data_IF_297582591541
#
_entry.id   IF_297582591541
#
_cell.length_a   1.000
_cell.length_b   1.000
_cell.length_c   1.000
_cell.angle_alpha   90.00
_cell.angle_beta   90.00
_cell.angle_gamma   90.00
#
_symmetry.space_group_name_H-M   'P 1'
#
loop_
_entity.id
_entity.type
_entity.pdbx_description
1 polymer ?
#
# COMPACT_ATOMS: atom_id res chain seq x y z
N UNK A 1 -24.02 3.47 -6.60
CA UNK A 1 -23.88 4.75 -6.06
C UNK A 1 -22.79 5.09 -6.41
N UNK A 2 -23.07 6.62 -6.62
CA UNK A 2 -21.72 7.58 -7.22
C UNK A 2 -20.84 7.28 -6.30
N UNK A 3 -19.48 6.31 -6.74
CA UNK A 3 -18.65 6.73 -5.68
C UNK A 3 -17.59 8.17 -6.15
N UNK A 4 -17.85 8.96 -4.68
CA UNK A 4 -17.07 10.33 -4.94
C UNK A 4 -15.46 10.24 -5.58
N UNK A 5 -15.61 10.77 -6.48
CA UNK A 5 -13.65 10.78 -7.04
C UNK A 5 -12.77 11.54 -6.36
N UNK A 6 -11.95 11.13 -6.00
CA UNK A 6 -10.72 11.67 -5.13
C UNK A 6 -9.56 11.96 -6.26
N UNK A 7 -9.31 13.06 -5.95
CA UNK A 7 -7.93 13.62 -6.98
C UNK A 7 -6.60 13.40 -6.24
N UNK A 8 -6.04 12.39 -6.78
CA UNK A 8 -4.38 12.32 -6.27
C UNK A 8 -3.43 13.41 -7.08
N UNK A 9 -2.74 13.87 -6.07
CA UNK A 9 -1.74 14.83 -6.54
C UNK A 9 -0.64 14.56 -7.65
N UNK A 10 -0.87 15.35 -8.71
CA UNK A 10 0.62 15.05 -9.70
C UNK A 10 1.66 15.51 -9.26
N UNK A 11 2.48 14.16 -7.95
CA UNK A 11 3.86 14.56 -7.15
C UNK A 11 4.69 13.45 -7.42
N UNK A 12 5.43 13.35 -8.03
CA UNK A 12 6.26 11.80 -8.40
C UNK A 12 6.47 11.32 -7.72
N UNK A 13 6.97 11.34 -6.55
CA UNK A 13 7.48 10.82 -5.54
C UNK A 13 6.26 9.98 -4.50
N UNK A 14 4.97 11.11 -4.34
CA UNK A 14 3.82 10.19 -3.91
C UNK A 14 3.09 9.56 -4.84
N UNK A 15 3.47 9.33 -6.26
CA UNK A 15 2.40 8.06 -6.50
C UNK A 15 3.54 7.08 -7.00
N UNK A 16 4.98 7.56 -6.78
CA UNK A 16 5.84 6.34 -6.50
C UNK A 16 5.65 5.60 -5.32
N UNK A 17 5.47 6.21 -4.27
CA UNK A 17 5.14 5.72 -2.89
C UNK A 17 3.78 4.96 -3.04
N UNK A 18 2.95 5.07 -3.60
CA UNK A 18 1.72 4.71 -3.56
C UNK A 18 1.99 3.47 -4.40
N UNK A 19 2.37 3.37 -5.42
CA UNK A 19 2.81 2.42 -6.71
C UNK A 19 4.27 0.81 -5.85
N UNK A 20 4.96 1.35 -4.87
CA UNK A 20 5.58 0.77 -4.17
C UNK A 20 5.19 -0.03 -2.98
N UNK A 21 3.95 0.84 -2.37
CA UNK A 21 3.21 0.03 -1.73
C UNK A 21 2.37 -0.96 -2.07
N UNK A 22 1.40 -1.09 -2.79
CA UNK A 22 0.87 -1.83 -4.05
C UNK A 22 1.77 -3.37 -4.45
N UNK A 23 2.82 -2.99 -4.99
CA UNK A 23 3.49 -3.90 -5.32
C UNK A 23 4.01 -4.51 -3.86
N UNK A 24 4.40 -4.22 -3.02
CA UNK A 24 4.79 -4.89 -1.71
C UNK A 24 3.74 -5.86 -1.30
N UNK A 25 2.88 -5.06 -1.46
CA UNK A 25 0.89 -5.70 -0.63
C UNK A 25 0.86 -7.28 -1.31
N UNK A 26 1.16 -7.35 -3.00
CA UNK A 26 0.90 -8.17 -3.97
C UNK A 26 2.01 -9.03 -3.69
N UNK A 27 3.20 -8.95 -3.77
CA UNK A 27 4.34 -9.48 -3.09
C UNK A 27 4.27 -10.43 -1.73
N UNK A 28 3.84 -9.68 -0.56
CA UNK A 28 3.34 -10.23 0.48
C UNK A 28 2.29 -11.39 0.57
N UNK A 29 1.36 -10.84 -0.31
CA UNK A 29 -0.07 -11.66 -0.33
C UNK A 29 0.37 -12.92 -1.48
N UNK A 30 1.33 -13.21 -2.46
CA UNK A 30 1.95 -14.49 -3.37
C UNK A 30 2.87 -15.16 -2.13
N UNK A 31 3.79 -14.35 -1.33
CA UNK A 31 4.58 -14.96 -0.94
C UNK A 31 3.70 -16.10 0.31
N UNK A 32 2.56 -15.27 1.01
CA UNK A 32 1.82 -15.82 2.25
C UNK A 32 0.60 -16.83 1.39
N UNK A 33 0.43 -17.23 0.06
CA UNK A 33 -0.42 -18.21 -0.84
C UNK A 33 0.60 -19.36 -0.40
N UNK A 34 2.21 -18.87 -0.84
CA UNK A 34 3.47 -20.49 -1.16
C UNK A 34 3.50 -20.87 0.11
N UNK A 35 3.71 -20.24 1.09
CA UNK A 35 4.17 -20.65 2.34
C UNK A 35 3.12 -21.05 3.59
N UNK A 36 1.81 -21.21 3.02
CA UNK A 36 0.97 -21.97 3.50
C UNK A 36 0.57 -20.98 5.02
N UNK A 37 0.74 -19.58 4.80
CA UNK A 37 0.66 -19.27 6.60
C UNK A 37 -1.37 -17.75 5.98
N UNK A 38 -1.37 -18.12 7.43
CA UNK A 38 -2.73 -18.18 7.69
C UNK A 38 -3.36 -16.51 7.93
N UNK A 39 -3.00 -15.84 6.99
CA UNK A 39 -3.34 -14.44 6.91
C UNK A 39 -4.30 -13.91 5.59
N UNK A 40 -5.21 -14.80 5.73
CA UNK A 40 -6.77 -15.23 4.76
C UNK A 40 -6.72 -13.21 5.05
N UNK A 41 -7.05 -12.94 5.81
CA UNK A 41 -7.53 -11.72 6.49
C UNK A 41 -7.18 -9.94 5.99
N UNK A 42 -5.76 -10.40 5.34
CA UNK A 42 -4.97 -9.31 4.50
C UNK A 42 -6.26 -9.18 3.13
N UNK A 43 -6.22 -10.42 2.73
CA UNK A 43 -7.15 -10.65 1.09
C UNK A 43 -8.49 -10.00 1.33
N UNK A 44 -8.73 -9.90 2.64
CA UNK A 44 -10.62 -8.77 3.01
C UNK A 44 -10.14 -7.40 3.08
N UNK A 45 -8.93 -7.13 2.21
CA UNK A 45 -8.56 -5.54 2.59
C UNK A 45 -8.29 -5.51 1.33
N UNK A 46 -7.10 -6.02 0.48
CA UNK A 46 -6.72 -5.96 -0.57
C UNK A 46 -6.32 -7.15 -1.55
N UNK A 47 -6.99 -8.10 -2.41
CA UNK A 47 -6.46 -8.71 -3.36
C UNK A 47 -5.12 -8.62 -4.28
N UNK A 48 -4.10 -9.36 -4.26
CA UNK A 48 -3.59 -9.23 -5.61
C UNK A 48 -3.61 -8.81 -6.74
N UNK A 49 -5.03 -8.95 -7.57
CA UNK A 49 -5.63 -8.42 -8.74
C UNK A 49 -6.18 -6.72 -8.24
N UNK A 50 -6.73 -7.06 -7.30
CA UNK A 50 -7.40 -5.58 -6.61
C UNK A 50 -5.76 -4.71 -6.86
N UNK A 51 -4.65 -5.31 -6.47
CA UNK A 51 -3.43 -4.00 -5.49
C UNK A 51 -2.92 -4.12 -7.32
N UNK A 52 -2.94 -4.87 -8.36
CA UNK A 52 -1.80 -4.84 -9.22
C UNK A 52 -2.67 -4.06 -10.54
N UNK A 53 -4.47 -3.88 -10.47
CA UNK A 53 -5.17 -3.17 -10.80
C UNK A 53 -4.97 -1.29 -10.59
N UNK A 54 -4.92 -1.59 -9.30
CA UNK A 54 -4.31 0.12 -8.97
C UNK A 54 -3.08 0.54 -9.12
N UNK A 55 -1.85 -0.63 -9.24
CA UNK A 55 -1.01 -0.20 -9.68
C UNK A 55 -0.65 0.33 -10.68
N UNK A 56 -1.18 -0.26 -12.11
CA UNK A 56 -1.10 0.18 -13.11
C UNK A 56 -2.12 1.42 -13.64
N UNK A 57 -3.41 1.74 -13.07
CA UNK A 57 -3.94 3.05 -13.07
C UNK A 57 -2.89 3.80 -12.45
N UNK A 58 -2.10 3.46 -11.74
CA UNK A 58 -1.21 4.67 -11.06
C UNK A 58 0.38 4.87 -11.86
N UNK A 59 0.26 4.31 -12.46
CA UNK A 59 1.53 3.75 -13.54
C UNK A 59 1.02 4.57 -14.54
N UNK A 60 0.05 4.42 -15.36
CA UNK A 60 -0.97 4.77 -16.77
C UNK A 60 -0.99 6.49 -16.49
N UNK A 61 -1.38 7.06 -15.11
CA UNK A 61 -1.58 8.20 -14.82
C UNK A 61 -0.45 8.76 -15.17
N UNK A 62 -0.83 10.32 -16.38
CA UNK A 62 0.19 11.56 -16.29
C UNK A 62 1.10 12.31 -14.92
N UNK A 63 2.19 12.09 -14.89
CA UNK A 63 2.72 12.76 -13.67
C UNK A 63 2.66 14.15 -13.25
N UNK A 64 2.20 15.12 -14.32
CA UNK A 64 1.90 16.16 -14.48
C UNK A 64 0.30 16.63 -14.10
N UNK A 65 -0.50 15.67 -14.41
CA UNK A 65 -1.96 16.39 -13.91
C UNK A 65 -2.42 15.27 -13.16
N UNK A 66 -3.30 15.45 -12.03
CA UNK A 66 -4.08 14.94 -10.73
C UNK A 66 -4.61 13.96 -11.40
N UNK A 67 -5.00 13.31 -11.15
CA UNK A 67 -5.45 11.70 -11.03
C UNK A 67 -6.54 10.95 -10.49
N UNK A 68 -7.40 10.95 -11.25
CA UNK A 68 -8.92 10.99 -10.35
C UNK A 68 -9.30 9.42 -10.30
N UNK A 69 -9.24 8.75 -8.63
CA UNK A 69 -9.64 7.41 -8.48
C UNK A 69 -10.73 7.26 -7.26
N UNK A 70 -11.44 6.62 -7.40
CA UNK A 70 -12.53 6.58 -6.09
C UNK A 70 -12.11 6.47 -5.10
N UNK A 71 -13.32 6.78 -3.94
CA UNK A 71 -12.78 6.69 -2.57
C UNK A 71 -12.52 5.84 -2.15
N UNK A 72 -12.91 4.01 -2.42
CA UNK A 72 -12.66 2.94 -1.89
C UNK A 72 -10.73 2.79 -2.44
N UNK A 73 -10.99 2.99 -3.13
CA UNK A 73 -9.81 2.42 -4.15
C UNK A 73 -8.79 3.34 -2.96
N UNK A 74 -8.82 4.85 -3.22
CA UNK A 74 -7.99 5.64 -2.15
C UNK A 74 -7.87 4.76 -0.51
N UNK A 75 -9.28 4.30 0.27
CA UNK A 75 -9.32 3.69 1.27
C UNK A 75 -8.26 2.67 1.52
N UNK A 76 -8.11 1.62 0.32
CA UNK A 76 -7.57 0.35 -0.43
C UNK A 76 -6.29 0.25 -0.14
N UNK A 77 -5.94 1.45 -0.86
CA UNK A 77 -4.19 1.81 -0.65
C UNK A 77 -3.79 2.19 0.63
N UNK A 78 -4.71 2.90 1.43
CA UNK A 78 -4.17 3.32 2.38
C UNK A 78 -4.16 2.10 3.72
N UNK A 79 -5.13 1.52 3.56
CA UNK A 79 -5.25 0.29 4.72
C UNK A 79 -3.27 -0.62 3.84
N UNK A 80 -3.11 -0.89 2.91
CA UNK A 80 -2.08 -1.19 1.92
C UNK A 80 -1.00 -0.72 3.06
N UNK A 81 -0.81 0.39 3.21
CA UNK A 81 -0.03 1.11 3.47
C UNK A 81 0.70 1.02 5.25
N UNK A 82 -0.11 0.80 5.78
CA UNK A 82 -0.36 0.68 7.34
C UNK A 82 0.12 -0.74 7.21
N UNK A 83 -0.54 -1.92 6.74
CA UNK A 83 -0.18 -3.00 7.08
C UNK A 83 0.71 -3.83 6.58
N UNK A 84 1.49 -2.71 5.55
CA UNK A 84 2.88 -3.10 4.77
C UNK A 84 3.64 -2.58 5.95
N UNK A 85 3.44 -1.24 6.52
CA UNK A 85 4.76 -0.38 7.45
C UNK A 85 4.82 -1.66 8.96
N UNK A 86 3.46 -2.13 9.28
CA UNK A 86 3.65 -2.59 10.64
C UNK A 86 4.16 -4.07 10.07
N UNK A 87 4.04 -4.95 8.82
CA UNK A 87 4.81 -6.00 8.65
C UNK A 87 6.22 -5.97 8.42
N UNK A 88 6.43 -5.06 7.70
CA UNK A 88 7.81 -4.24 7.25
C UNK A 88 9.10 -4.27 8.87
N UNK A 89 8.33 -3.79 9.69
CA UNK A 89 8.82 -3.20 11.29
C UNK A 89 8.86 -4.68 12.25
N UNK A 90 8.43 -5.89 12.00
CA UNK A 90 8.38 -7.17 12.34
C UNK A 90 9.70 -8.36 11.94
N UNK A 91 10.19 -8.54 12.86
CA UNK A 91 11.44 -9.89 12.10
C UNK A 91 10.51 -10.98 10.96
N UNK A 92 9.46 -10.84 10.65
CA UNK A 92 8.60 -11.68 10.13
C UNK A 92 8.41 -10.83 8.42
N UNK A 93 8.07 -9.66 8.55
CA UNK A 93 8.81 -8.52 7.19
C UNK A 93 9.83 -8.53 6.61
N UNK A 94 11.18 -9.09 7.40
CA UNK A 94 12.16 -9.36 7.34
C UNK A 94 12.89 -10.16 6.44
N UNK A 95 12.03 -10.97 7.13
CA UNK A 95 12.19 -13.00 6.25
C UNK A 95 11.69 -13.03 5.12
N UNK A 96 10.59 -12.51 4.65
CA UNK A 96 9.66 -12.17 3.90
C UNK A 96 10.38 -11.15 2.66
N UNK A 97 11.49 -10.34 3.35
CA UNK A 97 11.97 -8.88 2.14
C UNK A 97 12.48 -9.69 1.37
N UNK A 98 13.69 -11.00 1.77
CA UNK A 98 13.95 -10.98 0.14
C UNK A 98 13.19 -12.11 -0.95
N UNK A 99 12.43 -12.56 -0.47
CA UNK A 99 11.19 -13.37 -1.12
C UNK A 99 10.43 -11.76 -2.43
N UNK A 100 9.82 -10.70 -1.12
CA UNK A 100 9.55 -9.47 -1.89
C UNK A 100 10.53 -9.12 -2.99
N UNK A 101 11.95 -9.06 -2.91
CA UNK A 101 13.02 -8.28 -3.36
C UNK A 101 13.16 -9.38 -4.85
N UNK A 102 12.75 -10.83 -5.04
CA UNK A 102 13.11 -11.45 -6.39
C UNK A 102 12.00 -10.58 -7.30
N UNK A 103 10.94 -10.01 -7.14
CA UNK A 103 9.90 -9.64 -7.79
C UNK A 103 9.66 -7.95 -7.86
N UNK A 104 10.76 -7.59 -7.52
CA UNK A 104 11.03 -6.08 -7.22
C UNK A 104 11.86 -6.06 -9.25
N UNK A 105 11.42 -5.03 -10.20
CA UNK A 105 12.24 -4.57 -11.51
C UNK A 105 13.60 -4.32 -10.71
N UNK A 106 14.00 -5.13 -11.55
CA UNK A 106 15.95 -4.60 -11.52
C UNK A 106 15.77 -3.39 -12.21
N UNK A 107 15.22 -2.19 -12.35
CA UNK A 107 15.24 -0.94 -12.56
C UNK A 107 15.14 -0.12 -11.30
N UNK A 108 14.29 -0.80 -9.94
CA UNK A 108 13.65 -0.21 -9.20
C UNK A 108 14.70 0.08 -7.92
N UNK A 109 15.05 1.35 -7.54
CA UNK A 109 15.96 2.08 -6.47
C UNK A 109 15.70 1.38 -5.41
N UNK A 110 14.60 0.49 -5.27
CA UNK A 110 14.48 -0.59 -3.71
C UNK A 110 15.00 -2.11 -3.78
N UNK A 111 16.32 -1.99 -4.06
CA UNK A 111 17.07 -2.99 -4.12
C UNK A 111 17.32 -4.13 -3.08
N UNK A 112 17.52 -3.95 -1.85
CA UNK A 112 17.40 -4.06 -0.34
C UNK A 112 16.01 -3.57 0.51
N UNK A 113 15.52 -4.65 1.20
CA UNK A 113 14.78 -4.45 1.76
C UNK A 113 14.73 -3.83 2.90
N UNK A 114 16.01 -3.14 3.32
CA UNK A 114 16.17 -1.85 4.27
C UNK A 114 15.66 -0.52 3.64
N UNK A 115 16.58 -0.86 2.12
CA UNK A 115 15.49 0.23 1.25
C UNK A 115 14.28 0.69 1.34
N UNK A 116 13.53 -0.63 1.32
CA UNK A 116 12.25 -0.67 1.07
C UNK A 116 11.46 -0.07 2.02
N UNK A 117 12.22 -0.72 3.37
CA UNK A 117 11.90 -0.36 4.86
C UNK A 117 12.17 1.13 5.31
N UNK A 118 13.55 1.62 5.13
CA UNK A 118 13.05 2.93 5.49
C UNK A 118 12.95 4.49 4.19
N UNK A 119 12.31 3.98 3.05
CA UNK A 119 11.86 4.58 2.12
C UNK A 119 10.55 4.61 2.41
N UNK A 120 9.56 3.67 2.96
CA UNK A 120 8.36 3.78 3.26
C UNK A 120 8.05 4.28 4.78
N UNK A 121 8.90 3.97 5.72
CA UNK A 121 8.89 4.96 7.13
C UNK A 121 9.11 6.05 6.69
N UNK A 122 9.89 6.95 5.97
CA UNK A 122 10.36 8.37 5.45
C UNK A 122 8.95 9.00 4.56
N UNK A 123 8.19 8.11 4.05
CA UNK A 123 6.92 9.03 3.32
C UNK A 123 5.73 8.47 4.17
N UNK A 124 5.55 7.83 5.23
CA UNK A 124 4.43 6.73 5.39
C UNK A 124 3.52 8.26 6.78
N UNK A 125 4.73 9.51 7.19
CA UNK A 125 4.21 10.42 8.18
C UNK A 125 3.98 11.33 7.28
N UNK A 126 3.68 11.41 6.11
CA UNK A 126 3.30 12.09 4.77
C UNK A 126 1.69 11.77 4.33
N UNK A 127 1.82 10.33 4.43
CA UNK A 127 0.59 10.09 3.41
C UNK A 127 -0.27 10.12 4.99
N UNK A 128 -0.37 9.31 5.57
CA UNK A 128 -1.55 9.35 7.08
C UNK A 128 -1.89 10.93 7.17
N UNK A 129 -0.90 11.79 7.73
CA UNK A 129 -1.23 12.78 8.07
C UNK A 129 -2.04 14.12 6.46
N UNK A 130 -1.71 13.24 5.87
CA UNK A 130 -1.94 14.14 4.22
C UNK A 130 -3.60 13.57 4.35
N UNK A 131 -4.43 12.30 4.66
CA UNK A 131 -5.46 12.27 4.34
C UNK A 131 -6.08 12.54 5.78
N UNK A 132 -6.37 12.69 6.86
CA UNK A 132 -6.53 13.18 7.64
C UNK A 132 -6.82 14.61 7.60
N UNK A 133 -5.84 15.97 7.49
CA UNK A 133 -5.99 16.72 6.57
C UNK A 133 -6.73 17.05 5.39
N UNK A 134 -6.46 16.56 4.23
CA UNK A 134 -7.17 16.71 2.72
C UNK A 134 -7.98 16.31 2.86
N UNK A 135 -8.89 14.98 3.55
CA UNK A 135 -9.94 14.35 3.43
C UNK A 135 -10.79 13.91 5.05
N UNK A 136 -11.06 14.88 5.46
CA UNK A 136 -11.54 15.00 7.01
C UNK A 136 -12.71 14.23 7.24
N UNK A 137 -13.39 13.86 6.26
CA UNK A 137 -14.85 13.87 6.03
C UNK A 137 -14.84 12.15 5.39
N UNK A 138 -13.44 11.25 5.15
CA UNK A 138 -13.44 10.05 4.30
C UNK A 138 -14.41 8.84 4.88
N UNK A 139 -15.57 8.69 4.70
CA UNK A 139 -16.16 7.67 5.63
C UNK A 139 -15.62 6.66 5.65
N UNK A 140 -15.42 5.41 6.52
CA UNK A 140 -15.04 4.75 6.91
C UNK A 140 -13.51 4.02 7.25
N UNK A 141 -12.92 5.73 6.92
CA UNK A 141 -11.32 5.71 7.46
C UNK A 141 -11.27 5.21 9.47
N UNK A 142 -12.46 5.35 9.91
CA UNK A 142 -12.22 4.90 11.42
C UNK A 142 -12.49 3.00 11.61
N UNK A 143 -13.15 2.89 10.70
CA UNK A 143 -13.51 0.96 10.57
C UNK A 143 -12.59 0.57 9.66
N UNK A 144 -11.65 1.42 9.19
CA UNK A 144 -10.17 0.70 8.54
C UNK A 144 -9.41 0.84 9.19
N UNK A 145 -9.10 2.05 10.50
CA UNK A 145 -8.29 2.03 11.63
C UNK A 145 -8.22 0.93 12.39
N UNK A 146 -9.65 0.53 12.95
CA UNK A 146 -10.09 -0.57 13.62
C UNK A 146 -9.58 -1.91 13.12
N UNK A 147 -10.22 -2.43 11.82
CA UNK A 147 -9.13 -3.36 11.54
C UNK A 147 -7.85 -3.49 11.27
N UNK A 148 -7.26 -2.67 10.99
CA UNK A 148 -5.92 -2.65 10.63
C UNK A 148 -5.18 -2.42 11.89
N UNK A 149 -5.35 -1.63 12.63
CA UNK A 149 -5.11 -2.69 14.26
C UNK A 149 -5.16 -3.83 14.53
N UNK A 150 -6.67 -4.00 14.36
CA UNK A 150 -7.13 -6.17 14.90
C UNK A 150 -5.91 -6.72 13.93
N UNK A 151 -5.62 -6.58 12.79
CA UNK A 151 -4.88 -7.72 11.93
C UNK A 151 -3.33 -7.64 12.19
N UNK A 152 -3.16 -7.01 13.59
CA UNK A 152 -1.77 -6.89 13.89
C UNK A 152 -1.45 -7.26 15.52
N UNK A 153 -1.83 -8.59 15.95
CA UNK A 153 -1.80 -9.19 16.69
C UNK A 153 -0.45 -9.64 16.83
N UNK A 154 0.51 -9.01 17.92
CA UNK A 154 1.84 -9.81 18.11
C UNK A 154 3.01 -11.25 17.88
#
# INVERSE_FOLDING_TARGET
MDYNEISLPPVHEYRYHLRATLHYMQAYLMASKILLFPYEEIEKIITIEEAKTLEEKIKAGEETLPLEISEANVLTIYAANDIANKILITRYGEELGEEVLKEVSADSKLKKFADYRAFQLKYNTHMITDIEIKMPNLDGLAELRIRLCNLIIE
#
